data_IF_129697018321
#
_entry.id   IF_129697018321
#
_cell.length_a   1.000
_cell.length_b   1.000
_cell.length_c   1.000
_cell.angle_alpha   90.00
_cell.angle_beta   90.00
_cell.angle_gamma   90.00
#
_symmetry.space_group_name_H-M   'P 1'
#
loop_
_entity.id
_entity.type
_entity.pdbx_description
1 polymer ?
#
# COMPACT_ATOMS: atom_id res chain seq x y z
N UNK A 1 -8.16 -19.56 20.03
CA UNK A 1 -8.18 -17.84 19.51
C UNK A 1 -6.89 -17.13 20.37
N UNK A 2 -6.20 -16.29 19.26
CA UNK A 2 -4.92 -15.54 20.28
C UNK A 2 -5.11 -15.05 20.69
N UNK A 3 -6.49 -14.36 21.14
CA UNK A 3 -6.84 -13.57 22.50
C UNK A 3 -6.89 -13.86 24.01
N UNK A 4 -6.35 -15.48 23.93
CA UNK A 4 -6.28 -16.37 24.96
C UNK A 4 -4.98 -16.65 25.40
N UNK A 5 -3.99 -16.02 24.94
CA UNK A 5 -2.27 -16.14 24.47
C UNK A 5 -2.42 -15.93 26.19
N UNK A 6 -1.80 -16.51 26.67
CA UNK A 6 -1.19 -16.19 28.74
C UNK A 6 -0.40 -14.40 28.75
N UNK A 7 0.56 -14.32 27.56
CA UNK A 7 1.39 -12.98 27.50
C UNK A 7 0.82 -12.30 25.98
N UNK A 8 -0.32 -11.79 26.33
CA UNK A 8 -0.59 -10.41 25.10
C UNK A 8 0.28 -9.37 25.01
N UNK A 9 0.28 -8.96 26.43
CA UNK A 9 1.87 -7.98 26.31
C UNK A 9 2.91 -8.03 25.57
N UNK A 10 3.61 -9.55 25.39
CA UNK A 10 4.61 -9.87 24.29
C UNK A 10 4.89 -9.99 22.89
N UNK A 11 3.02 -9.64 22.45
CA UNK A 11 2.83 -9.64 21.31
C UNK A 11 2.26 -8.17 20.74
N UNK A 12 2.09 -7.64 21.78
CA UNK A 12 1.52 -6.20 21.10
C UNK A 12 2.91 -4.81 20.63
N UNK A 13 4.15 -5.18 21.36
CA UNK A 13 5.18 -4.35 21.27
C UNK A 13 5.35 -4.10 19.99
N UNK A 14 6.25 -6.18 19.24
CA UNK A 14 6.23 -6.28 17.75
C UNK A 14 5.17 -5.79 16.51
N UNK A 15 3.69 -6.31 17.15
CA UNK A 15 2.74 -5.39 16.34
C UNK A 15 2.59 -4.28 16.15
N UNK A 16 2.62 -3.10 17.38
CA UNK A 16 2.41 -1.50 17.38
C UNK A 16 3.95 -0.97 16.26
N UNK A 17 4.56 -1.74 16.57
CA UNK A 17 5.94 -1.30 15.72
C UNK A 17 5.92 -1.58 14.30
N UNK A 18 5.52 -2.89 13.75
CA UNK A 18 5.37 -3.19 12.43
C UNK A 18 3.94 -2.54 11.88
N UNK A 19 2.78 -2.19 12.51
CA UNK A 19 1.93 -1.59 11.86
C UNK A 19 1.97 0.24 12.13
N UNK A 20 2.96 0.77 12.70
CA UNK A 20 3.64 2.39 12.86
C UNK A 20 4.41 2.15 11.50
N UNK A 21 5.33 1.49 11.65
CA UNK A 21 6.38 1.45 10.49
C UNK A 21 5.23 1.10 8.70
N UNK A 22 4.49 0.05 8.65
CA UNK A 22 3.50 0.20 8.02
C UNK A 22 2.71 1.10 7.10
N UNK A 23 2.10 2.26 8.66
CA UNK A 23 0.99 3.14 8.44
C UNK A 23 1.95 4.51 7.67
N UNK A 24 3.67 4.60 8.62
CA UNK A 24 4.21 5.90 8.23
C UNK A 24 5.03 5.49 6.55
N UNK A 25 5.34 4.05 6.12
CA UNK A 25 5.17 3.92 4.74
C UNK A 25 4.28 4.20 3.61
N UNK A 26 3.06 3.63 4.22
CA UNK A 26 2.16 4.07 3.28
C UNK A 26 1.68 5.53 3.38
N UNK A 27 2.03 6.58 4.32
CA UNK A 27 1.55 7.77 4.02
C UNK A 27 2.69 8.49 3.14
N UNK A 28 4.05 8.06 3.47
CA UNK A 28 5.17 8.32 2.72
C UNK A 28 4.97 7.80 0.94
N UNK A 29 4.65 6.73 0.87
CA UNK A 29 4.01 5.86 -1.14
C UNK A 29 3.05 6.78 -1.33
N UNK A 30 2.16 7.23 -0.84
CA UNK A 30 0.73 7.66 -1.36
C UNK A 30 1.62 8.81 -1.33
N UNK A 31 1.82 9.81 -0.93
CA UNK A 31 2.37 11.27 -1.19
C UNK A 31 3.69 11.98 -2.33
N UNK A 32 4.58 10.63 -2.74
CA UNK A 32 5.34 10.23 -3.32
C UNK A 32 4.38 10.16 -4.55
N UNK A 33 3.64 9.13 -4.77
CA UNK A 33 2.65 9.07 -6.06
C UNK A 33 1.91 10.25 -6.29
N UNK A 34 1.33 10.78 -5.44
CA UNK A 34 0.58 11.97 -5.70
C UNK A 34 1.25 13.16 -6.29
N UNK A 35 2.54 13.70 -5.60
CA UNK A 35 3.67 14.39 -6.15
C UNK A 35 4.11 13.66 -7.49
N UNK A 36 4.38 12.86 -7.55
CA UNK A 36 4.90 12.34 -8.62
C UNK A 36 3.65 12.62 -10.18
N UNK A 37 2.95 12.16 -9.67
CA UNK A 37 1.44 12.72 -10.73
C UNK A 37 0.92 14.21 -11.04
N UNK A 38 1.04 15.02 -10.54
CA UNK A 38 1.71 16.31 -9.82
C UNK A 38 2.22 16.86 -10.97
N UNK A 39 3.49 16.49 -10.93
CA UNK A 39 4.99 16.53 -11.70
C UNK A 39 4.88 16.69 -13.21
N UNK A 40 4.51 15.38 -13.42
CA UNK A 40 4.93 14.71 -14.77
C UNK A 40 3.36 14.95 -15.47
N UNK A 41 2.54 16.10 -14.89
CA UNK A 41 1.17 16.09 -15.82
C UNK A 41 1.31 17.56 -15.98
N UNK A 42 0.37 18.01 -17.07
CA UNK A 42 0.36 19.35 -17.27
C UNK A 42 -0.65 19.94 -16.31
N UNK A 43 -0.70 21.19 -15.56
CA UNK A 43 -1.30 21.56 -14.72
C UNK A 43 -3.11 21.30 -15.08
N UNK A 44 -3.52 21.55 -16.78
CA UNK A 44 -4.87 21.12 -17.31
C UNK A 44 -5.52 19.74 -16.84
N UNK A 45 -4.35 18.59 -16.96
CA UNK A 45 -4.37 17.69 -16.42
C UNK A 45 -4.54 16.78 -15.52
N UNK A 46 -3.60 17.30 -14.49
CA UNK A 46 -3.28 17.09 -13.27
C UNK A 46 -4.12 16.74 -12.39
N UNK A 47 -4.75 17.53 -12.00
CA UNK A 47 -6.48 17.76 -11.40
C UNK A 47 -7.45 16.31 -11.59
N UNK A 48 -7.62 16.11 -13.08
CA UNK A 48 -8.78 15.41 -13.49
C UNK A 48 -8.24 13.68 -12.90
N UNK A 49 -6.42 13.95 -13.49
CA UNK A 49 -6.23 12.22 -13.13
C UNK A 49 -6.09 12.26 -11.86
N UNK A 50 -5.44 12.86 -10.93
CA UNK A 50 -5.39 13.08 -9.63
C UNK A 50 -7.08 12.61 -8.70
N UNK A 51 -7.88 13.15 -9.04
CA UNK A 51 -9.62 13.04 -8.69
C UNK A 51 -9.52 11.40 -8.94
N UNK A 52 -9.48 11.05 -10.26
CA UNK A 52 -9.91 9.74 -10.85
C UNK A 52 -9.01 8.55 -10.12
N UNK A 53 -7.46 8.98 -10.04
CA UNK A 53 -6.75 7.61 -9.22
C UNK A 53 -6.99 7.56 -7.84
N UNK A 54 -7.49 9.10 -7.25
CA UNK A 54 -8.05 8.89 -5.82
C UNK A 54 -9.09 8.19 -5.46
N UNK A 55 -10.14 7.94 -6.72
CA UNK A 55 -10.91 7.38 -6.50
C UNK A 55 -10.79 6.08 -6.70
N UNK A 56 -10.22 5.69 -7.64
CA UNK A 56 -10.02 4.33 -7.78
C UNK A 56 -9.15 3.78 -6.31
N UNK A 57 -7.92 4.20 -5.86
CA UNK A 57 -7.53 3.83 -5.11
C UNK A 57 -8.46 4.16 -3.78
N UNK A 58 -9.65 4.54 -3.45
CA UNK A 58 -10.21 4.18 -1.71
C UNK A 58 -11.05 3.22 -2.26
N UNK A 59 -11.41 2.64 -3.54
CA UNK A 59 -11.71 0.96 -3.47
C UNK A 59 -11.01 0.40 -2.81
N UNK A 60 -9.86 -0.17 -2.55
CA UNK A 60 -8.58 -0.39 -1.86
C UNK A 60 -9.41 -0.49 -0.20
N UNK A 61 -9.64 0.55 0.70
CA UNK A 61 -10.30 0.88 1.92
C UNK A 61 -11.62 -0.62 2.33
N UNK A 62 -12.12 -0.46 0.85
CA UNK A 62 -13.36 -1.41 1.16
C UNK A 62 -12.93 -2.72 0.83
N UNK A 63 -12.09 -3.34 -0.13
CA UNK A 63 -11.67 -4.11 -0.55
C UNK A 63 -10.81 -5.41 0.80
N UNK A 64 -9.82 -4.57 0.81
CA UNK A 64 -8.63 -5.04 1.81
C UNK A 64 -9.32 -5.48 2.95
N UNK A 65 -10.08 -4.81 4.08
CA UNK A 65 -10.55 -5.27 5.15
C UNK A 65 -11.70 -6.56 4.98
N UNK A 66 -12.63 -6.46 3.40
CA UNK A 66 -13.37 -7.74 3.20
C UNK A 66 -12.70 -8.58 2.80
N UNK A 67 -11.27 -8.85 1.99
CA UNK A 67 -10.53 -10.16 1.54
C UNK A 67 -9.86 -10.25 3.02
N UNK A 68 -9.05 -9.70 3.87
CA UNK A 68 -8.94 -10.21 4.96
C UNK A 68 -9.66 -10.56 5.77
N UNK A 69 -11.20 -10.03 6.26
CA UNK A 69 -12.14 -10.75 7.16
C UNK A 69 -12.69 -12.13 6.37
N UNK A 70 -12.82 -12.30 5.30
CA UNK A 70 -13.28 -13.51 4.38
C UNK A 70 -11.82 -14.63 4.37
N UNK A 71 -10.76 -14.43 4.32
CA UNK A 71 -9.69 -14.94 5.06
C UNK A 71 -9.99 -15.54 6.64
N UNK A 72 -9.65 -14.93 7.39
CA UNK A 72 -9.85 -14.93 8.75
C UNK A 72 -11.28 -15.91 9.15
N UNK A 73 -12.05 -16.10 8.35
CA UNK A 73 -13.16 -16.67 9.07
C UNK A 73 -13.08 -18.25 8.04
N UNK A 74 -12.35 -17.86 6.81
CA UNK A 74 -11.64 -19.28 6.56
C UNK A 74 -10.97 -20.11 7.32
N UNK A 75 -9.97 -19.95 7.94
CA UNK A 75 -9.02 -20.09 9.04
C UNK A 75 -7.53 -20.36 7.53
N UNK A 76 -7.56 -19.30 6.72
CA UNK A 76 -6.56 -18.86 6.44
C UNK A 76 -6.10 -17.73 5.86
N UNK A 77 -5.62 -16.80 7.08
CA UNK A 77 -5.41 -15.51 6.91
C UNK A 77 -4.05 -14.80 6.20
N UNK A 78 -3.55 -15.72 6.69
CA UNK A 78 -1.88 -16.32 5.22
C UNK A 78 -2.25 -15.79 4.47
N UNK A 79 -3.30 -16.31 3.32
CA UNK A 79 -3.74 -16.49 1.84
C UNK A 79 -3.64 -15.19 1.60
N UNK A 80 -4.76 -14.12 2.52
CA UNK A 80 -4.69 -12.37 2.38
C UNK A 80 -3.42 -11.47 2.33
N UNK A 81 -2.55 -12.08 3.83
CA UNK A 81 -1.19 -11.55 3.72
C UNK A 81 -0.54 -11.69 2.60
N UNK A 82 -0.47 -13.02 1.99
CA UNK A 82 0.57 -13.60 0.70
C UNK A 82 0.01 -12.40 -0.25
N UNK A 83 -1.40 -12.10 -0.81
CA UNK A 83 -2.10 -11.41 -1.43
C UNK A 83 -1.08 -10.14 -1.53
N UNK A 84 -1.44 -9.18 -0.51
CA UNK A 84 -0.81 -8.10 0.19
C UNK A 84 0.97 -7.91 -0.56
N UNK A 85 1.52 -9.03 -0.07
CA UNK A 85 2.87 -9.07 -0.15
C UNK A 85 3.06 -8.93 -1.49
N UNK A 86 2.62 -9.55 -2.72
CA UNK A 86 2.81 -10.22 -3.98
C UNK A 86 2.28 -8.62 -4.66
N UNK A 87 1.19 -8.07 -4.26
CA UNK A 87 0.71 -6.76 -4.43
C UNK A 87 1.44 -5.82 -4.76
N UNK A 88 2.38 -5.73 -3.19
CA UNK A 88 3.11 -4.38 -3.13
C UNK A 88 4.86 -5.03 -4.03
N UNK A 89 5.17 -5.77 -3.88
CA UNK A 89 5.95 -6.66 -4.58
C UNK A 89 6.27 -6.25 -6.20
N UNK A 90 4.79 -6.06 -6.79
CA UNK A 90 4.62 -5.59 -7.72
C UNK A 90 4.70 -4.15 -8.49
N UNK A 91 3.81 -3.73 -7.37
CA UNK A 91 3.83 -1.87 -7.33
C UNK A 91 5.47 -1.92 -7.40
N UNK A 92 6.50 -2.05 -6.50
CA UNK A 92 7.60 -1.87 -6.37
C UNK A 92 8.68 -1.97 -7.54
N UNK A 93 8.10 -3.23 -8.53
CA UNK A 93 8.57 -3.56 -9.24
C UNK A 93 8.12 -2.79 -10.61
N UNK A 94 6.69 -2.22 -10.85
CA UNK A 94 6.52 -1.23 -11.65
C UNK A 94 7.13 0.47 -11.13
N UNK A 95 7.36 0.75 -9.62
CA UNK A 95 7.65 2.00 -10.03
C UNK A 95 9.09 2.07 -10.45
N UNK A 96 10.01 0.89 -10.00
CA UNK A 96 11.61 0.60 -10.44
C UNK A 96 11.64 0.68 -11.85
N UNK A 97 10.55 0.06 -12.86
CA UNK A 97 10.72 0.18 -13.95
C UNK A 97 10.31 1.41 -15.06
N UNK A 98 9.05 2.32 -14.09
CA UNK A 98 8.79 3.62 -14.98
C UNK A 98 9.77 4.61 -14.11
N UNK A 99 10.13 4.90 -12.84
CA UNK A 99 10.90 5.72 -12.52
C UNK A 99 12.89 5.86 -12.07
N UNK A 100 12.90 4.56 -11.90
CA UNK A 100 14.27 4.19 -11.13
C UNK A 100 14.95 3.90 -11.78
N UNK A 101 14.68 2.93 -13.04
CA UNK A 101 15.59 2.26 -13.84
C UNK A 101 16.28 3.20 -14.91
N UNK A 102 17.82 2.87 -14.55
CA UNK A 102 18.79 3.24 -16.00
C UNK A 102 18.46 3.79 -16.77
N UNK A 103 17.76 5.25 -17.52
CA UNK A 103 17.36 5.31 -19.04
C UNK A 103 15.69 5.75 -18.61
N UNK A 104 15.14 5.59 -17.14
CA UNK A 104 13.76 6.29 -17.75
C UNK A 104 13.66 7.63 -18.00
N UNK A 105 12.26 8.06 -18.47
CA UNK A 105 12.26 8.77 -19.33
C UNK A 105 11.90 9.67 -18.03
N UNK A 106 11.82 9.65 -16.89
CA UNK A 106 11.05 11.01 -16.60
C UNK A 106 12.47 11.03 -15.40
N UNK A 107 13.66 11.44 -15.40
CA UNK A 107 14.37 12.00 -14.64
C UNK A 107 13.94 12.78 -13.71
N UNK A 108 13.72 12.46 -12.37
CA UNK A 108 13.94 13.14 -11.33
C UNK A 108 15.51 14.31 -10.95
N UNK A 109 15.71 15.77 -10.69
CA UNK A 109 16.74 15.96 -11.13
C UNK A 109 17.65 15.40 -9.75
#
# INVERSE_FOLDING_TARGET
PSYKSPTPEGYFWPFFVLFFVLFTATGVGNGSTFRTIAMVLNEERAGPVLGWTSAVAAYGAFIIPKVFGEQIKATTPQYALYGFAVFYFVCMVLNWWFYLRPGAYVKNP
#
